data_IF_743125091710
#
_entry.id   IF_743125091710
#
_cell.length_a   1.000
_cell.length_b   1.000
_cell.length_c   1.000
_cell.angle_alpha   90.00
_cell.angle_beta   90.00
_cell.angle_gamma   90.00
#
_symmetry.space_group_name_H-M   'P 1'
#
loop_
_entity.id
_entity.type
_entity.pdbx_description
1 polymer ?
#
# COMPACT_ATOMS: atom_id res chain seq x y z
N UNK A 1 5.89 -13.97 1.36
CA UNK A 1 4.50 -12.84 1.74
C UNK A 1 5.30 -11.34 0.59
N UNK A 2 4.70 -11.44 -0.70
CA UNK A 2 5.38 -10.01 -1.57
C UNK A 2 4.58 -8.85 -0.68
N UNK A 3 5.38 -7.99 -0.92
CA UNK A 3 4.66 -6.67 0.10
C UNK A 3 3.72 -5.63 -1.17
N UNK A 4 3.92 -5.97 -2.45
CA UNK A 4 3.45 -5.37 -3.60
C UNK A 4 2.72 -6.40 -3.99
N UNK A 5 1.17 -6.53 -3.90
CA UNK A 5 0.52 -7.04 -5.16
C UNK A 5 -0.03 -5.91 -6.22
N UNK A 6 0.49 -6.26 -7.55
CA UNK A 6 0.16 -5.62 -8.97
C UNK A 6 -0.71 -6.25 -9.54
N UNK A 7 -2.19 -5.47 -9.54
CA UNK A 7 -3.17 -5.90 -10.08
C UNK A 7 -2.93 -5.28 -11.86
N UNK A 8 -2.15 -6.00 -13.09
CA UNK A 8 -2.44 -5.13 -14.37
C UNK A 8 -3.66 -5.36 -15.07
N UNK A 9 -4.82 -5.52 -14.37
CA UNK A 9 -6.53 -5.75 -15.17
C UNK A 9 -7.01 -4.96 -14.94
N UNK A 10 -6.95 -4.77 -13.15
CA UNK A 10 -7.77 -3.18 -12.51
C UNK A 10 -6.78 -1.88 -12.80
N UNK A 11 -5.61 -2.09 -12.81
CA UNK A 11 -4.08 -1.04 -13.19
C UNK A 11 -4.32 -0.78 -11.29
N UNK A 12 -4.54 -1.43 -10.12
CA UNK A 12 -4.36 -1.00 -9.07
C UNK A 12 -3.39 -1.88 -8.16
N UNK A 13 -2.34 -1.23 -7.50
CA UNK A 13 -1.55 -1.48 -6.53
C UNK A 13 -2.09 -1.57 -5.43
N UNK A 14 -1.79 -3.08 -4.72
CA UNK A 14 -1.95 -3.28 -2.77
C UNK A 14 -0.64 -2.88 -2.45
N UNK A 15 -0.69 -2.04 -1.27
CA UNK A 15 0.63 -1.76 -0.26
C UNK A 15 0.17 -2.96 1.09
N UNK A 16 1.19 -3.51 1.15
CA UNK A 16 0.77 -4.06 2.75
C UNK A 16 1.74 -4.35 3.96
N UNK A 17 1.00 -3.08 4.68
CA UNK A 17 2.26 -2.54 5.77
C UNK A 17 2.80 -4.13 6.41
N UNK A 18 3.79 -4.22 6.70
CA UNK A 18 4.09 -5.50 8.00
C UNK A 18 3.75 -5.02 9.09
N UNK A 19 3.92 -3.60 9.60
CA UNK A 19 3.65 -3.66 11.31
C UNK A 19 3.06 -2.15 11.22
N UNK A 20 2.03 -2.33 12.34
CA UNK A 20 1.83 -0.47 12.73
C UNK A 20 2.55 0.30 12.32
N UNK A 21 4.03 0.35 12.88
CA UNK A 21 4.88 1.81 13.09
C UNK A 21 4.93 1.80 10.54
N UNK A 22 5.28 0.98 10.15
CA UNK A 22 5.34 0.45 8.85
C UNK A 22 4.09 1.26 8.46
N UNK A 23 2.70 1.06 8.67
CA UNK A 23 1.52 1.15 8.10
C UNK A 23 1.29 3.04 8.76
N UNK A 24 1.65 3.49 9.77
CA UNK A 24 1.84 5.18 9.85
C UNK A 24 2.87 5.79 9.40
N UNK A 25 3.84 5.42 9.46
CA UNK A 25 4.72 5.99 8.43
C UNK A 25 4.42 6.20 7.08
N UNK A 26 3.98 5.58 6.68
CA UNK A 26 3.13 5.16 4.90
C UNK A 26 2.07 6.43 5.13
N UNK A 27 1.50 6.34 5.98
CA UNK A 27 0.18 7.33 5.96
C UNK A 27 0.42 8.51 6.36
N UNK A 28 1.62 8.39 7.22
CA UNK A 28 1.71 10.00 7.22
C UNK A 28 2.63 10.91 6.66
N UNK A 29 3.46 9.92 5.25
CA UNK A 29 4.51 10.65 4.89
C UNK A 29 4.50 10.30 3.58
N UNK A 30 4.17 9.60 3.31
CA UNK A 30 4.20 9.00 1.67
C UNK A 30 3.32 9.01 0.62
N UNK A 31 1.94 9.05 1.11
CA UNK A 31 0.76 9.17 0.66
C UNK A 31 0.51 9.57 -0.64
N UNK A 32 0.77 10.89 -0.57
CA UNK A 32 0.63 11.83 -1.90
C UNK A 32 2.06 11.31 -2.93
N UNK A 33 3.18 11.25 -2.63
CA UNK A 33 4.42 10.81 -3.06
C UNK A 33 4.10 9.12 -4.00
N UNK A 34 3.63 8.14 -3.51
CA UNK A 34 2.72 7.07 -3.57
C UNK A 34 1.96 7.46 -4.93
N UNK A 35 0.69 8.24 -4.59
CA UNK A 35 -0.47 8.61 -5.53
C UNK A 35 0.07 8.97 -6.70
N UNK A 36 0.88 9.88 -6.89
CA UNK A 36 1.87 10.62 -8.36
C UNK A 36 2.40 9.82 -8.67
N UNK A 37 3.00 8.84 -8.28
CA UNK A 37 3.82 7.65 -8.72
C UNK A 37 3.17 7.08 -9.85
N UNK A 38 2.07 6.18 -8.98
CA UNK A 38 1.34 4.90 -9.57
C UNK A 38 0.58 5.93 -10.57
N UNK A 39 -0.02 7.07 -10.00
CA UNK A 39 -0.73 7.64 -11.68
C UNK A 39 -0.09 7.94 -12.54
N UNK A 40 1.60 7.95 -12.89
CA UNK A 40 2.43 8.72 -13.60
C UNK A 40 2.38 7.51 -14.52
N UNK A 41 2.43 6.01 -13.86
CA UNK A 41 2.28 4.50 -14.52
C UNK A 41 0.86 4.09 -15.27
N UNK A 42 -0.16 5.13 -14.97
CA UNK A 42 -1.79 4.77 -15.09
C UNK A 42 -2.30 3.69 -13.84
N UNK A 43 -1.28 3.66 -12.95
CA UNK A 43 -2.12 2.87 -11.83
C UNK A 43 -2.62 3.80 -10.67
N UNK A 44 -3.70 2.81 -9.83
CA UNK A 44 -4.18 3.48 -8.75
C UNK A 44 -3.49 2.69 -7.70
N UNK A 45 -3.69 3.20 -5.97
CA UNK A 45 -3.52 2.52 -5.48
C UNK A 45 -4.01 2.15 -3.97
N UNK A 46 -4.11 1.04 -2.76
CA UNK A 46 -4.64 1.19 -1.51
C UNK A 46 -3.77 0.43 -0.81
N UNK A 47 -3.57 0.91 0.35
CA UNK A 47 -2.73 0.82 1.15
C UNK A 47 -3.78 0.12 1.95
N UNK A 48 -3.56 -1.35 2.37
CA UNK A 48 -4.21 -2.45 2.98
C UNK A 48 -4.15 -1.96 4.67
N UNK A 49 -4.77 -1.45 5.42
CA UNK A 49 -4.92 -1.38 6.95
C UNK A 49 -4.09 -2.35 7.38
N UNK A 50 -3.13 -2.40 8.13
CA UNK A 50 -2.76 -2.89 9.55
C UNK A 50 -3.74 -3.54 10.12
N UNK A 51 -3.54 -4.85 9.95
CA UNK A 51 -4.48 -5.35 10.88
C UNK A 51 -3.81 -6.43 11.70
N UNK A 52 -3.52 -6.36 13.19
CA UNK A 52 -2.68 -7.73 13.41
C UNK A 52 -3.87 -8.94 13.85
N UNK A 53 -3.74 -9.78 12.80
CA UNK A 53 -4.49 -10.56 12.63
C UNK A 53 -4.08 -11.77 13.40
N UNK A 54 -3.20 -11.30 14.17
CA UNK A 54 -2.39 -12.26 15.21
C UNK A 54 -2.70 -11.66 16.41
N UNK A 55 -4.03 -11.48 16.81
CA UNK A 55 -5.11 -11.86 18.38
C UNK A 55 -4.32 -13.26 18.88
N UNK A 56 -3.37 -13.40 19.37
CA UNK A 56 -2.81 -14.84 20.42
C UNK A 56 -4.53 -15.56 20.54
#
# INVERSE_FOLDING_TARGET
MNIINEDNVSKKIFIKAKTGFANSYITSNHMENLAHAFKAQGFSFELVKFSNFNKI
#
